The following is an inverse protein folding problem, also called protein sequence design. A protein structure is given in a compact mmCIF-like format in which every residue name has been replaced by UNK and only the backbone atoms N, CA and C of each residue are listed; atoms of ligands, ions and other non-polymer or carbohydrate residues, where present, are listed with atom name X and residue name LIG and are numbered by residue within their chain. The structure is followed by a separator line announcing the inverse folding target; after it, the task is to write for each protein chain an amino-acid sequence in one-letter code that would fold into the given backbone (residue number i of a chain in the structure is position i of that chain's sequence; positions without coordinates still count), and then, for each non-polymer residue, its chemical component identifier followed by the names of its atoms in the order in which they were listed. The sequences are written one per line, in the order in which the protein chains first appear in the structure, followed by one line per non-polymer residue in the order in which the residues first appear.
data_IF_131537233861
#
_entry.id   IF_131537233861
#
_cell.length_a   1.000
_cell.length_b   1.000
_cell.length_c   1.000
_cell.angle_alpha   90.00
_cell.angle_beta   90.00
_cell.angle_gamma   90.00
#
_symmetry.space_group_name_H-M   'P 1'
#
loop_
_entity.id
_entity.type
_entity.pdbx_description
1 polymer ?
#
# COMPACT_ATOMS: atom_id res chain seq x y z
N UNK A 1 10.32 12.23 10.38
CA UNK A 1 10.08 12.22 8.66
C UNK A 1 9.84 10.90 8.36
N UNK A 2 9.79 9.33 8.72
CA UNK A 2 9.00 8.38 8.89
C UNK A 2 7.51 8.58 9.70
N UNK A 3 7.40 9.16 10.52
CA UNK A 3 6.11 9.29 11.29
C UNK A 3 5.64 10.00 9.73
N UNK A 4 6.06 11.39 9.41
CA UNK A 4 5.17 12.19 8.46
C UNK A 4 4.79 11.43 7.05
N UNK A 5 5.73 10.09 7.01
CA UNK A 5 5.82 9.62 5.24
C UNK A 5 4.52 8.57 5.56
N UNK A 6 4.45 8.14 7.05
CA UNK A 6 3.62 6.64 6.80
C UNK A 6 2.22 7.10 7.73
N UNK A 7 1.64 8.70 8.33
CA UNK A 7 0.35 8.61 9.04
C UNK A 7 -0.37 8.70 8.06
N UNK A 8 -0.44 9.44 6.44
CA UNK A 8 -1.29 9.19 5.59
C UNK A 8 -1.93 7.60 5.83
N UNK A 9 -0.53 6.88 5.16
CA UNK A 9 -0.74 5.68 4.96
C UNK A 9 -1.24 4.67 6.10
N UNK A 10 -1.24 4.75 7.29
CA UNK A 10 -1.55 4.43 8.63
C UNK A 10 -3.08 4.42 8.63
N UNK A 11 -3.25 5.76 8.07
CA UNK A 11 -4.78 6.19 8.39
C UNK A 11 -5.40 5.63 7.24
N UNK A 12 -5.22 5.55 6.29
CA UNK A 12 -5.73 4.92 5.16
C UNK A 12 -6.14 3.46 5.16
N UNK A 13 -4.35 2.51 5.55
CA UNK A 13 -4.49 1.30 5.55
C UNK A 13 -5.49 0.27 6.15
N UNK A 14 -6.24 1.03 7.29
CA UNK A 14 -7.41 -0.15 8.29
C UNK A 14 -8.43 -0.43 7.57
N UNK A 15 -8.61 1.13 6.75
CA UNK A 15 -10.42 0.55 5.58
C UNK A 15 -9.67 -0.17 4.28
N UNK A 16 -8.37 -0.35 3.10
CA UNK A 16 -8.12 -0.75 2.63
C UNK A 16 -8.26 -2.32 2.34
N UNK A 17 -8.74 -3.13 2.00
CA UNK A 17 -8.46 -4.69 2.05
C UNK A 17 -7.95 -5.07 1.11
N UNK A 18 -6.80 -6.19 1.26
CA UNK A 18 -6.00 -6.72 0.56
C UNK A 18 -4.39 -6.38 0.30
N UNK A 19 -4.55 -5.80 1.11
CA UNK A 19 -3.13 -5.07 1.19
C UNK A 19 -2.11 -5.71 2.02
N UNK A 20 -1.05 -6.49 1.57
CA UNK A 20 -0.15 -6.91 1.57
C UNK A 20 1.35 -6.73 1.96
N UNK A 21 1.68 -5.82 1.32
CA UNK A 21 3.08 -4.85 1.78
C UNK A 21 2.96 -3.27 0.89
N UNK A 22 3.69 -2.55 1.80
CA UNK A 22 3.62 -0.96 1.91
C UNK A 22 5.58 -0.78 1.29
N UNK A 23 5.47 -0.42 0.02
CA UNK A 23 6.82 -0.15 -0.23
C UNK A 23 7.09 1.40 -0.48
N UNK A 24 8.76 1.87 0.60
CA UNK A 24 8.63 3.63 0.28
C UNK A 24 9.96 3.31 -0.19
N UNK A 25 10.38 3.95 -1.01
CA UNK A 25 11.40 4.44 -1.51
C UNK A 25 12.04 5.67 -1.61
N UNK A 26 13.34 6.28 -2.08
CA UNK A 26 13.82 7.74 -1.71
C UNK A 26 12.72 9.03 -1.96
N UNK A 27 12.11 8.61 -3.27
CA UNK A 27 11.19 9.52 -3.98
C UNK A 27 10.57 9.82 -2.94
N UNK A 28 9.66 8.83 -2.23
CA UNK A 28 8.81 9.10 -0.81
C UNK A 28 8.95 9.81 0.08
N UNK A 29 10.25 9.62 0.67
CA UNK A 29 11.11 10.16 1.55
C UNK A 29 11.33 11.45 0.97
N UNK A 30 11.60 11.83 0.03
CA UNK A 30 11.90 13.22 -0.33
C UNK A 30 10.61 14.08 -0.68
N UNK A 31 9.44 13.31 -0.35
CA UNK A 31 8.16 14.20 -1.09
C UNK A 31 7.82 14.09 -2.38
N UNK A 32 7.93 13.90 -2.94
CA UNK A 32 7.77 13.84 -4.45
C UNK A 32 7.16 12.60 -5.04
N UNK A 33 6.58 11.28 -4.35
CA UNK A 33 5.85 10.65 -4.75
C UNK A 33 5.12 9.90 -3.19
N UNK A 34 4.48 8.99 -3.86
CA UNK A 34 3.34 8.21 -3.19
C UNK A 34 3.91 6.65 -2.49
N UNK A 35 4.15 6.19 -1.86
CA UNK A 35 3.79 4.63 -1.41
C UNK A 35 3.50 3.95 -2.59
N UNK A 36 4.26 2.73 -2.56
CA UNK A 36 3.48 1.94 -3.76
C UNK A 36 3.03 0.80 -2.70
N UNK A 37 1.75 0.74 -3.22
CA UNK A 37 0.89 -0.98 -2.50
C UNK A 37 0.65 -1.87 -3.30
N UNK A 38 1.00 -2.88 -2.67
CA UNK A 38 1.12 -4.26 -3.06
C UNK A 38 0.06 -5.29 -2.89
N UNK A 39 -1.46 -5.41 -3.13
CA UNK A 39 -2.18 -6.03 -3.21
C UNK A 39 -1.98 -7.85 -3.34
N UNK A 40 -2.50 -8.68 -2.23
CA UNK A 40 -2.56 -10.08 -2.37
C UNK A 40 -3.73 -10.02 -3.80
N UNK A 41 -3.47 -11.36 -4.56
CA UNK A 41 -3.82 -11.83 -4.89
C UNK A 41 -5.09 -12.27 -4.25
N UNK A 42 -6.02 -12.12 -4.64
CA UNK A 42 -7.63 -13.22 -3.71
C UNK A 42 -7.19 -14.34 -4.89
N UNK A 43 -6.87 -15.23 -4.54
CA UNK A 43 -6.73 -16.63 -5.22
C UNK A 43 -8.50 -16.46 -5.74
N UNK A 44 -8.34 -16.86 -6.82
CA UNK A 44 -9.47 -15.99 -7.87
C UNK A 44 -10.35 -17.45 -7.44
N UNK A 45 -10.68 -18.31 -6.60
CA UNK A 45 -11.78 -18.91 -6.62
C UNK A 45 -13.36 -18.79 -7.12
N UNK A 46 -13.48 -19.45 -8.43
CA UNK A 46 -14.49 -19.37 -9.55
C UNK A 46 -15.22 -18.04 -10.18
N UNK A 47 -13.90 -18.55 -11.38
CA UNK A 47 -15.23 -18.36 -12.66
C UNK A 47 -14.53 -18.54 -13.96
N UNK A 48 -14.44 -19.43 -14.50
CA UNK A 48 -14.09 -19.78 -16.34
C UNK A 48 -14.30 -21.46 -16.72
N UNK A 49 -15.79 -21.65 -17.20
CA UNK A 49 -15.84 -22.56 -18.09
C UNK A 49 -16.24 -23.85 -17.54
#
# INVERSE_FOLDING_TARGET
ILEGILLETMFDLPTLQGVEEVVVNAEVVEGRGSPLMIYAEKKSGAASA
#
